data_IF_570776356973
#
_entry.id   IF_570776356973
#
_cell.length_a   1.000
_cell.length_b   1.000
_cell.length_c   1.000
_cell.angle_alpha   90.00
_cell.angle_beta   90.00
_cell.angle_gamma   90.00
#
_symmetry.space_group_name_H-M   'P 1'
#
loop_
_entity.id
_entity.type
_entity.pdbx_description
1 polymer ?
#
# COMPACT_ATOMS: atom_id res chain seq x y z
N UNK A 1 11.50 2.17 -4.78
CA UNK A 1 11.64 0.54 -4.77
C UNK A 1 12.71 -0.04 -5.00
N UNK A 2 13.12 0.44 -6.16
CA UNK A 2 14.61 0.09 -6.90
C UNK A 2 15.80 0.07 -6.53
N UNK A 3 15.79 1.36 -5.29
CA UNK A 3 17.29 1.29 -4.57
C UNK A 3 17.29 0.52 -3.35
N UNK A 4 16.04 0.59 -3.11
CA UNK A 4 16.19 -0.33 -1.41
C UNK A 4 16.48 -1.67 -1.90
N UNK A 5 15.94 -2.30 -3.01
CA UNK A 5 16.50 -3.75 -3.83
C UNK A 5 17.72 -3.67 -3.92
N UNK A 6 18.38 -2.89 -4.37
CA UNK A 6 19.75 -2.77 -4.97
C UNK A 6 20.95 -3.17 -3.70
N UNK A 7 20.11 -2.26 -2.65
CA UNK A 7 20.88 -1.78 -0.95
C UNK A 7 20.63 -3.69 -0.82
N UNK A 8 20.20 -4.31 0.10
CA UNK A 8 19.37 -5.31 0.01
C UNK A 8 20.14 -6.32 -0.41
N UNK A 9 20.26 -6.38 -1.58
CA UNK A 9 21.15 -7.31 -2.56
C UNK A 9 22.39 -7.29 -2.48
N UNK A 10 23.02 -5.75 -2.46
CA UNK A 10 24.87 -5.75 -1.74
C UNK A 10 25.02 -6.23 -0.41
N UNK A 11 24.10 -5.70 0.54
CA UNK A 11 23.89 -6.28 2.01
C UNK A 11 23.97 -8.09 2.26
N UNK A 12 22.84 -8.41 1.39
CA UNK A 12 22.87 -9.72 1.43
C UNK A 12 24.26 -10.42 0.77
N UNK A 13 24.91 -9.95 -0.05
CA UNK A 13 25.80 -10.55 -0.37
C UNK A 13 27.44 -10.32 0.20
N UNK A 14 27.63 -9.43 0.70
CA UNK A 14 28.21 -8.84 1.74
C UNK A 14 28.26 -9.74 2.84
N UNK A 15 26.87 -10.35 3.55
CA UNK A 15 26.49 -11.31 4.70
C UNK A 15 27.25 -12.96 4.44
N UNK A 16 26.73 -13.08 3.13
CA UNK A 16 26.92 -14.51 2.31
C UNK A 16 28.74 -14.50 2.41
N UNK A 17 29.48 -13.56 2.10
CA UNK A 17 30.95 -13.33 1.93
C UNK A 17 31.70 -13.06 3.18
N UNK A 18 30.52 -12.48 4.36
CA UNK A 18 31.28 -12.66 5.41
C UNK A 18 31.14 -13.87 6.28
N UNK A 19 30.36 -14.72 6.09
CA UNK A 19 30.08 -16.37 6.15
C UNK A 19 30.93 -17.03 5.84
N UNK A 20 31.27 -17.24 4.91
CA UNK A 20 32.28 -17.78 3.97
C UNK A 20 33.70 -17.45 4.20
N UNK A 21 33.65 -16.56 4.44
CA UNK A 21 35.79 -16.04 5.01
C UNK A 21 35.85 -16.64 6.24
N UNK A 22 34.82 -15.81 6.72
CA UNK A 22 34.83 -16.60 8.12
C UNK A 22 34.14 -17.28 8.92
N UNK A 23 34.80 -18.92 9.06
CA UNK A 23 33.53 -20.10 9.13
C UNK A 23 33.97 -20.10 10.61
N UNK A 24 34.69 -20.12 11.02
CA UNK A 24 35.62 -20.12 12.48
C UNK A 24 34.10 -19.77 13.45
N UNK A 25 33.77 -20.58 14.63
CA UNK A 25 33.09 -20.31 15.80
C UNK A 25 33.36 -18.77 16.32
N UNK A 26 32.06 -18.17 16.83
CA UNK A 26 32.04 -16.80 17.08
C UNK A 26 31.38 -17.08 18.39
N UNK A 27 32.27 -16.51 19.60
CA UNK A 27 31.44 -15.72 20.95
C UNK A 27 30.86 -14.87 20.77
N UNK A 28 29.59 -15.10 21.32
CA UNK A 28 27.96 -13.41 21.02
C UNK A 28 27.71 -13.72 22.33
N UNK A 29 28.34 -12.04 23.10
CA UNK A 29 27.92 -12.10 24.38
C UNK A 29 26.82 -11.16 24.07
N UNK A 30 25.80 -11.66 24.85
CA UNK A 30 24.09 -11.27 24.84
C UNK A 30 24.41 -10.81 26.22
N UNK A 31 23.56 -9.27 26.17
CA UNK A 31 23.45 -8.89 27.67
C UNK A 31 22.86 -9.70 28.73
N UNK A 32 22.24 -10.78 28.11
CA UNK A 32 21.70 -11.74 29.49
C UNK A 32 22.54 -13.30 29.73
N UNK A 33 22.94 -13.23 28.19
CA UNK A 33 23.55 -14.76 27.64
C UNK A 33 24.41 -15.13 26.81
N UNK A 34 25.00 -15.68 27.06
CA UNK A 34 26.84 -16.03 26.26
C UNK A 34 26.37 -17.20 25.36
N UNK A 35 26.64 -16.67 24.37
CA UNK A 35 26.65 -18.10 23.16
C UNK A 35 27.72 -18.23 22.57
N UNK A 36 28.09 -19.44 21.95
CA UNK A 36 28.88 -19.49 21.07
C UNK A 36 28.63 -20.32 19.27
N UNK A 37 28.94 -20.21 18.61
CA UNK A 37 27.87 -20.24 17.21
C UNK A 37 28.96 -19.86 15.83
N UNK A 38 28.67 -20.66 15.08
CA UNK A 38 29.39 -20.40 13.58
C UNK A 38 28.67 -19.12 13.13
N UNK A 39 30.01 -18.90 12.73
CA UNK A 39 29.46 -16.97 12.06
C UNK A 39 28.38 -17.12 11.36
N UNK A 40 28.04 -18.13 10.41
CA UNK A 40 27.03 -18.23 9.44
C UNK A 40 25.90 -18.58 10.34
N UNK A 41 25.73 -19.41 10.91
CA UNK A 41 24.35 -19.33 11.67
C UNK A 41 24.17 -17.86 12.62
N UNK A 42 24.95 -17.14 13.07
CA UNK A 42 25.01 -16.04 13.64
C UNK A 42 24.15 -14.87 13.10
N UNK A 43 24.97 -15.04 11.66
CA UNK A 43 24.56 -14.16 10.32
C UNK A 43 22.90 -14.33 10.09
N UNK A 44 22.66 -15.89 9.99
CA UNK A 44 21.21 -15.97 9.34
C UNK A 44 20.91 -15.85 10.40
N UNK A 45 20.41 -15.44 11.71
CA UNK A 45 19.63 -15.29 12.82
C UNK A 45 19.55 -13.91 12.93
N UNK A 46 20.56 -13.09 12.96
CA UNK A 46 20.88 -11.79 12.97
C UNK A 46 19.82 -11.42 11.70
N UNK A 47 20.40 -11.14 10.56
CA UNK A 47 20.04 -10.77 9.39
C UNK A 47 18.09 -11.23 9.46
N UNK A 48 17.93 -12.40 9.43
CA UNK A 48 16.12 -12.86 9.44
C UNK A 48 15.64 -12.46 10.08
N UNK A 49 16.04 -11.83 12.01
CA UNK A 49 15.51 -10.93 12.50
C UNK A 49 15.25 -9.61 11.89
N UNK A 50 16.09 -9.25 11.28
CA UNK A 50 16.46 -7.81 10.85
C UNK A 50 15.50 -7.82 9.76
N UNK A 51 14.76 -9.13 9.22
CA UNK A 51 13.86 -8.66 7.99
C UNK A 51 12.77 -9.13 8.22
N UNK A 52 12.38 -9.92 8.92
CA UNK A 52 11.52 -10.12 10.05
C UNK A 52 10.48 -8.60 10.66
N UNK A 53 11.60 -7.77 11.51
CA UNK A 53 11.29 -6.54 11.86
C UNK A 53 10.72 -5.57 11.08
N UNK A 54 11.57 -5.22 9.86
CA UNK A 54 11.47 -4.44 8.55
C UNK A 54 10.13 -5.36 7.95
N UNK A 55 9.77 -6.15 7.77
CA UNK A 55 8.48 -6.53 7.20
C UNK A 55 7.33 -6.12 7.98
N UNK A 56 7.53 -6.63 9.73
CA UNK A 56 6.52 -5.58 10.57
C UNK A 56 6.28 -4.59 10.62
N UNK A 57 7.49 -3.49 10.61
CA UNK A 57 7.44 -2.40 10.26
C UNK A 57 6.98 -1.88 9.30
N UNK A 58 6.59 -2.06 8.67
CA UNK A 58 5.78 -2.04 6.53
C UNK A 58 4.18 -2.30 7.11
N UNK A 59 3.75 -3.08 8.06
CA UNK A 59 2.48 -3.21 8.59
C UNK A 59 1.48 -2.33 8.62
N UNK A 60 1.74 -1.34 9.61
CA UNK A 60 0.89 -0.05 9.94
C UNK A 60 1.10 0.70 8.83
N UNK A 61 2.47 0.87 7.87
CA UNK A 61 2.06 1.98 6.85
C UNK A 61 0.93 1.49 6.12
N UNK A 62 0.92 0.53 5.81
CA UNK A 62 -0.05 -0.17 4.26
C UNK A 62 -1.50 -0.42 5.48
N UNK A 63 -1.69 -0.26 6.39
CA UNK A 63 -3.15 -0.26 6.95
C UNK A 63 -3.63 1.38 7.16
N UNK A 64 -2.86 2.42 7.32
CA UNK A 64 -3.13 3.70 6.94
C UNK A 64 -3.35 4.05 5.54
N UNK A 65 -2.19 3.51 4.46
CA UNK A 65 -3.04 3.84 3.44
C UNK A 65 -4.01 3.49 2.59
N UNK A 66 -4.38 2.26 3.28
CA UNK A 66 -5.82 1.66 2.99
C UNK A 66 -6.99 2.13 3.52
N UNK A 67 -6.96 3.18 4.56
CA UNK A 67 -7.91 3.45 5.36
C UNK A 67 -7.84 4.73 4.31
N UNK A 68 -6.63 5.05 3.84
CA UNK A 68 -6.99 6.62 2.88
C UNK A 68 -7.27 6.56 1.85
N UNK A 69 -7.14 5.38 1.23
CA UNK A 69 -7.65 4.99 -0.16
C UNK A 69 -9.62 4.78 0.43
N UNK A 70 -9.55 4.18 0.93
CA UNK A 70 -11.34 4.48 1.32
C UNK A 70 -12.77 5.16 1.54
N UNK A 71 -10.98 6.12 2.39
CA UNK A 71 -11.89 7.79 2.44
C UNK A 71 -12.13 8.90 1.22
N UNK A 72 -10.84 8.64 0.31
CA UNK A 72 -10.71 8.97 -1.17
C UNK A 72 -11.61 8.29 -1.73
N UNK A 73 -11.92 7.35 -1.70
CA UNK A 73 -13.28 6.80 -2.71
C UNK A 73 -14.69 7.44 -2.43
N UNK A 74 -14.53 7.12 -1.03
CA UNK A 74 -15.80 7.63 -0.47
C UNK A 74 -16.53 9.39 -0.69
N UNK A 75 -15.47 9.65 -0.59
CA UNK A 75 -15.15 11.51 -0.95
C UNK A 75 -15.91 11.54 -2.28
N UNK A 76 -15.15 10.77 -3.56
CA UNK A 76 -15.55 10.93 -4.76
C UNK A 76 -16.66 10.12 -5.05
N UNK A 77 -17.54 9.48 -4.53
CA UNK A 77 -18.85 8.96 -4.89
C UNK A 77 -19.76 9.66 -4.16
N UNK A 78 -19.35 10.86 -3.29
CA UNK A 78 -19.98 11.90 -2.57
C UNK A 78 -20.52 13.01 -3.07
N UNK A 79 -19.07 13.65 -3.74
CA UNK A 79 -19.13 14.23 -4.44
C UNK A 79 -19.72 14.16 -6.00
N UNK A 80 -19.52 13.63 -6.73
CA UNK A 80 -20.79 12.59 -8.05
C UNK A 80 -22.26 12.69 -7.75
N UNK A 81 -22.58 12.04 -6.52
CA UNK A 81 -24.23 12.05 -6.13
C UNK A 81 -24.55 13.08 -5.59
N UNK A 82 -23.86 14.06 -5.37
CA UNK A 82 -23.96 15.69 -5.50
C UNK A 82 -24.43 16.37 -6.26
N UNK A 83 -23.52 16.39 -7.56
CA UNK A 83 -23.51 16.61 -8.97
C UNK A 83 -25.12 16.45 -9.34
N UNK A 84 -25.29 14.83 -9.26
CA UNK A 84 -27.07 14.91 -10.07
C UNK A 84 -27.98 15.50 -9.13
N UNK A 85 -27.99 15.74 -8.14
CA UNK A 85 -29.05 16.33 -7.43
C UNK A 85 -29.73 17.66 -7.57
N UNK A 86 -28.85 18.30 -8.26
CA UNK A 86 -29.32 20.11 -8.51
C UNK A 86 -29.15 19.84 -10.11
N UNK A 87 -30.36 19.11 -11.16
CA UNK A 87 -30.78 19.90 -11.87
C UNK A 87 -32.45 20.14 -11.66
N UNK A 88 -32.80 21.44 -11.61
CA UNK A 88 -34.51 22.14 -11.06
C UNK A 88 -35.66 21.22 -11.73
N UNK A 89 -36.44 20.82 -11.94
CA UNK A 89 -37.72 20.30 -12.10
C UNK A 89 -38.39 21.80 -12.91
N UNK A 90 -37.87 22.00 -14.49
CA UNK A 90 -38.36 22.78 -15.26
C UNK A 90 -39.45 22.26 -16.53
N UNK A 91 -40.57 21.56 -15.89
CA UNK A 91 -42.01 22.47 -16.40
C UNK A 91 -43.07 22.19 -15.22
N UNK A 92 -44.25 22.96 -15.78
CA UNK A 92 -45.38 22.43 -15.90
C UNK A 92 -46.13 23.08 -17.07
N UNK A 93 -46.82 22.35 -17.96
CA UNK A 93 -47.67 22.15 -18.89
C UNK A 93 -48.90 23.41 -18.89
N UNK A 94 -49.12 23.95 -20.47
CA UNK A 94 -49.93 24.22 -20.74
C UNK A 94 -49.85 24.81 -22.24
N UNK A 95 -51.00 24.14 -23.38
CA UNK A 95 -51.72 24.43 -23.64
C UNK A 95 -52.36 23.23 -24.82
N UNK A 96 -53.29 22.44 -24.47
CA UNK A 96 -53.72 21.14 -25.75
C UNK A 96 -54.49 22.03 -26.40
N UNK A 97 -54.39 22.20 -27.80
CA UNK A 97 -55.72 22.54 -28.82
C UNK A 97 -55.46 21.58 -30.02
N UNK A 98 -56.32 20.67 -30.25
CA UNK A 98 -56.76 19.86 -31.55
C UNK A 98 -57.64 20.88 -32.55
N UNK A 99 -57.60 20.47 -33.53
CA UNK A 99 -58.57 20.59 -34.74
C UNK A 99 -58.06 21.07 -35.90
N UNK A 100 -57.91 19.96 -36.98
CA UNK A 100 -59.16 19.89 -38.34
C UNK A 100 -59.62 21.05 -39.20
N UNK A 101 -59.41 20.84 -40.10
CA UNK A 101 -60.49 21.40 -41.13
C UNK A 101 -59.43 22.75 -41.52
N UNK A 102 -59.68 23.22 -42.97
CA UNK A 102 -59.91 22.88 -44.11
C UNK A 102 -59.82 24.50 -45.12
N UNK A 103 -59.50 24.30 -45.97
CA UNK A 103 -60.40 24.99 -47.59
C UNK A 103 -59.80 26.45 -47.55
N UNK A 104 -59.37 26.75 -49.00
CA UNK A 104 -59.97 27.61 -49.74
C UNK A 104 -58.76 28.91 -49.01
N UNK A 105 -57.90 30.02 -50.13
CA UNK A 105 -58.21 30.43 -51.15
C UNK A 105 -56.77 30.68 -51.92
#
# INVERSE_FOLDING_TARGET
MRLGLLFSLILAIFAVVFALQNPQTMDVNLLFFQTQGSTALILILTFGFGVLVGLLSTLPKQLRTRRKLKELQKEQERSTSSSSAKTPPSSPTSSRSSGTGSDSE
#
